data_IF_796846708182
#
_entry.id   IF_796846708182
#
_cell.length_a   1.000
_cell.length_b   1.000
_cell.length_c   1.000
_cell.angle_alpha   90.00
_cell.angle_beta   90.00
_cell.angle_gamma   90.00
#
_symmetry.space_group_name_H-M   'P 1'
#
loop_
_entity.id
_entity.type
_entity.pdbx_description
1 polymer ?
#
# COMPACT_ATOMS: atom_id res chain seq x y z
N UNK A 1 12.61 42.38 11.14
CA UNK A 1 12.20 41.66 10.27
C UNK A 1 12.74 40.18 10.37
N UNK A 2 13.57 39.75 10.70
CA UNK A 2 14.41 39.05 11.29
C UNK A 2 13.63 37.21 11.87
N UNK A 3 12.34 38.12 13.26
CA UNK A 3 11.57 37.40 13.75
C UNK A 3 10.71 37.08 12.84
N UNK A 4 9.88 37.63 12.88
CA UNK A 4 9.00 37.38 12.15
C UNK A 4 9.27 36.16 10.92
N UNK A 5 9.84 36.26 9.95
CA UNK A 5 10.42 35.67 9.01
C UNK A 5 10.66 33.87 9.88
N UNK A 6 11.07 33.85 11.12
CA UNK A 6 11.25 33.05 11.64
C UNK A 6 9.90 31.70 12.51
N UNK A 7 9.13 32.74 12.87
CA UNK A 7 8.07 32.89 13.53
C UNK A 7 6.82 31.94 12.46
N UNK A 8 7.08 32.51 10.85
CA UNK A 8 6.44 31.82 9.80
C UNK A 8 6.76 30.80 9.67
N UNK A 9 8.07 30.69 9.89
CA UNK A 9 9.24 29.23 9.05
C UNK A 9 8.34 28.03 9.84
N UNK A 10 8.40 28.22 11.56
CA UNK A 10 7.85 27.45 12.38
C UNK A 10 6.82 27.29 12.22
N UNK A 11 5.75 27.37 12.19
CA UNK A 11 4.31 27.59 11.84
C UNK A 11 4.18 26.97 10.61
N UNK A 12 4.49 27.18 9.92
CA UNK A 12 4.85 26.31 8.69
C UNK A 12 5.21 24.95 8.40
N UNK A 13 6.67 24.80 9.18
CA UNK A 13 7.13 23.35 9.89
C UNK A 13 5.79 22.65 10.55
N UNK A 14 5.35 23.07 11.67
CA UNK A 14 4.27 22.48 12.59
C UNK A 14 3.33 21.72 12.03
N UNK A 15 2.89 22.87 11.26
CA UNK A 15 1.74 22.44 9.98
C UNK A 15 1.67 21.23 8.92
N UNK A 16 3.51 21.44 8.38
CA UNK A 16 3.71 20.62 7.47
C UNK A 16 4.03 19.03 8.13
N UNK A 17 4.29 18.96 8.96
CA UNK A 17 4.40 17.67 9.90
C UNK A 17 2.68 16.87 10.22
N UNK A 18 2.46 17.99 10.65
CA UNK A 18 0.60 17.58 11.07
C UNK A 18 -0.20 17.07 9.49
N UNK A 19 0.59 17.63 8.88
CA UNK A 19 -0.41 17.34 7.66
C UNK A 19 0.25 15.77 7.24
N UNK A 20 1.43 15.48 7.23
CA UNK A 20 1.92 14.51 6.50
C UNK A 20 1.89 13.38 7.75
N UNK A 21 1.44 13.78 8.96
CA UNK A 21 1.45 11.90 9.71
C UNK A 21 0.33 11.80 9.72
N UNK A 22 -1.15 12.96 9.46
CA UNK A 22 -2.37 12.72 9.80
C UNK A 22 -3.01 12.12 8.06
N UNK A 23 -2.14 12.47 6.95
CA UNK A 23 -2.93 11.94 5.82
C UNK A 23 -2.09 10.36 5.39
N UNK A 24 -0.81 10.69 6.50
CA UNK A 24 0.20 9.29 5.93
C UNK A 24 -1.07 8.26 6.74
N UNK A 25 -1.28 8.32 7.97
CA UNK A 25 -2.03 7.26 8.86
C UNK A 25 -3.92 7.64 8.22
N UNK A 26 -3.95 8.57 7.46
CA UNK A 26 -5.35 8.03 6.75
C UNK A 26 -5.31 6.76 5.75
N UNK A 27 -4.07 7.14 5.00
CA UNK A 27 -3.71 6.65 3.66
C UNK A 27 -3.46 5.25 3.97
N UNK A 28 -2.72 5.12 5.36
CA UNK A 28 -2.39 3.86 5.60
C UNK A 28 -3.45 2.96 6.06
N UNK A 29 -4.27 3.58 7.11
CA UNK A 29 -5.57 2.89 7.43
C UNK A 29 -6.57 2.44 5.68
N UNK A 30 -7.16 3.24 4.91
CA UNK A 30 -7.23 3.00 3.93
C UNK A 30 -6.64 1.80 3.57
N UNK A 31 -5.19 1.94 2.97
CA UNK A 31 -4.01 0.52 2.30
C UNK A 31 -4.72 -0.94 3.44
N UNK A 32 -4.44 -0.44 4.78
CA UNK A 32 -5.10 -1.72 6.03
C UNK A 32 -6.24 -2.74 5.38
N UNK A 33 -7.05 -1.97 5.42
CA UNK A 33 -8.71 -1.94 5.09
C UNK A 33 -8.78 -2.95 3.81
N UNK A 34 -8.19 -2.51 2.77
CA UNK A 34 -8.10 -2.96 1.58
C UNK A 34 -7.27 -4.52 1.73
N UNK A 35 -6.63 -4.41 2.42
CA UNK A 35 -5.47 -5.66 2.17
C UNK A 35 -5.96 -6.89 3.15
N UNK A 36 -6.88 -5.97 4.15
CA UNK A 36 -7.02 -6.50 4.99
C UNK A 36 -8.68 -8.12 4.16
N UNK A 37 -8.91 -7.33 2.98
CA UNK A 37 -10.09 -8.01 2.44
C UNK A 37 -9.30 -9.23 1.93
N UNK A 38 -8.03 -9.70 2.01
CA UNK A 38 -7.83 -10.69 1.90
C UNK A 38 -8.28 -12.36 2.65
N UNK A 39 -8.31 -11.67 3.55
CA UNK A 39 -8.57 -12.52 5.05
C UNK A 39 -10.35 -13.17 4.80
N UNK A 40 -10.99 -12.52 3.88
CA UNK A 40 -12.05 -12.58 3.67
C UNK A 40 -12.58 -13.60 2.65
N UNK A 41 -11.07 -13.96 1.84
CA UNK A 41 -11.37 -14.12 0.73
C UNK A 41 -12.51 -15.12 0.14
N UNK A 42 -12.87 -16.38 1.22
CA UNK A 42 -13.83 -17.13 1.12
C UNK A 42 -15.39 -16.56 1.01
N UNK A 43 -15.71 -15.43 1.49
CA UNK A 43 -16.85 -14.29 1.51
C UNK A 43 -17.09 -13.82 -0.02
N UNK A 44 -16.06 -13.26 -0.34
CA UNK A 44 -16.26 -12.14 -1.13
C UNK A 44 -15.43 -12.50 -2.73
N UNK A 45 -14.90 -14.01 -2.90
CA UNK A 45 -14.11 -14.26 -4.07
C UNK A 45 -12.46 -13.87 -4.30
N UNK A 46 -11.45 -14.53 -4.87
CA UNK A 46 -10.13 -14.08 -4.80
C UNK A 46 -10.19 -12.85 -6.06
N UNK A 47 -11.26 -12.50 -6.91
CA UNK A 47 -11.27 -11.42 -7.97
C UNK A 47 -11.26 -10.19 -7.17
N UNK A 48 -12.67 -9.82 -6.55
CA UNK A 48 -13.43 -8.88 -6.00
C UNK A 48 -12.28 -8.74 -4.58
N UNK A 49 -11.53 -9.35 -3.95
CA UNK A 49 -10.91 -9.18 -2.93
C UNK A 49 -9.21 -8.63 -3.93
N UNK A 50 -9.02 -9.00 -5.00
CA UNK A 50 -7.73 -8.54 -4.86
C UNK A 50 -8.28 -6.56 -5.81
N UNK A 51 -9.47 -6.68 -6.26
CA UNK A 51 -9.99 -5.66 -6.52
C UNK A 51 -10.08 -4.47 -5.61
N UNK A 52 -10.59 -4.43 -4.70
CA UNK A 52 -10.95 -4.07 -3.49
C UNK A 52 -9.82 -3.55 -2.80
N UNK A 53 -8.52 -4.68 -2.56
CA UNK A 53 -6.83 -4.31 -2.29
C UNK A 53 -6.26 -3.38 -3.09
N UNK A 54 -6.74 -3.51 -4.76
CA UNK A 54 -5.87 -2.70 -5.51
C UNK A 54 -6.51 -1.00 -5.51
N UNK A 55 -7.88 -1.27 -5.53
CA UNK A 55 -8.51 0.13 -5.53
C UNK A 55 -8.69 0.69 -4.35
N UNK A 56 -8.03 0.00 -3.16
CA UNK A 56 -8.05 0.64 -1.87
C UNK A 56 -6.31 1.83 -1.78
N UNK A 57 -5.39 0.96 -2.66
CA UNK A 57 -3.97 1.27 -2.81
C UNK A 57 -4.24 2.55 -3.72
N UNK A 58 -4.50 3.01 -4.74
CA UNK A 58 -5.02 3.84 -5.33
C UNK A 58 -5.94 4.90 -4.98
N UNK A 59 -6.46 4.48 -3.52
CA UNK A 59 -7.39 5.54 -3.38
C UNK A 59 -6.25 6.12 -2.08
N UNK A 60 -5.88 5.44 -1.25
CA UNK A 60 -4.86 5.54 -0.35
C UNK A 60 -3.34 6.59 -0.89
N UNK A 61 -2.80 6.12 -2.31
CA UNK A 61 -2.32 7.30 -2.39
C UNK A 61 -2.63 8.70 -3.30
N UNK A 62 -3.74 8.78 -3.71
CA UNK A 62 -4.66 9.66 -4.39
C UNK A 62 -4.35 10.99 -2.95
N UNK A 63 -4.19 10.25 -1.71
CA UNK A 63 -4.19 11.49 -0.32
C UNK A 63 -2.76 12.26 -0.41
N UNK A 64 -1.87 11.59 -1.03
CA UNK A 64 -0.51 12.28 -1.08
C UNK A 64 -0.85 13.53 -1.91
N UNK A 65 -1.61 13.40 -3.15
CA UNK A 65 -2.25 14.95 -3.70
C UNK A 65 -2.88 16.27 -3.07
N UNK A 66 -4.08 15.42 -2.49
CA UNK A 66 -4.86 15.84 -1.74
C UNK A 66 -3.80 16.91 -0.07
N UNK A 67 -2.53 16.15 0.48
CA UNK A 67 -1.58 16.87 1.36
C UNK A 67 -0.99 17.75 0.50
N UNK A 68 -0.25 17.10 -0.95
CA UNK A 68 0.52 18.19 -1.14
C UNK A 68 -0.42 19.79 -1.89
N UNK A 69 -1.92 19.43 -2.25
CA UNK A 69 -2.20 20.53 -2.08
C UNK A 69 -2.61 21.67 -1.26
N UNK A 70 -2.96 21.11 -0.01
CA UNK A 70 -3.13 21.86 1.40
C UNK A 70 -2.05 22.35 1.51
N UNK A 71 -0.59 21.60 1.17
CA UNK A 71 0.68 22.42 1.86
C UNK A 71 0.79 23.69 0.95
N UNK A 72 0.65 23.54 -0.43
CA UNK A 72 1.02 24.68 -1.29
C UNK A 72 -0.44 25.88 -1.12
N UNK A 73 -1.61 25.58 -0.68
CA UNK A 73 -2.78 26.78 -0.23
C UNK A 73 -2.52 27.13 0.73
N UNK A 74 -1.40 26.55 1.95
CA UNK A 74 -1.43 27.01 3.03
C UNK A 74 -0.02 28.07 3.14
N UNK A 75 0.75 27.73 1.58
CA UNK A 75 1.82 28.35 1.56
C UNK A 75 1.62 29.47 0.12
N UNK A 76 0.27 30.27 0.37
CA UNK A 76 0.06 31.38 -0.57
C UNK A 76 0.19 30.87 -2.15
N UNK A 77 -0.09 29.68 -2.41
CA UNK A 77 -0.53 28.69 -4.07
C UNK A 77 0.98 28.45 -4.12
N UNK A 78 2.10 28.16 -3.46
CA UNK A 78 3.07 27.98 -4.42
C UNK A 78 3.66 27.28 -3.13
N UNK A 79 4.68 25.94 -4.18
CA UNK A 79 5.06 25.03 -3.22
C UNK A 79 6.19 24.10 -4.26
N UNK A 80 7.40 24.58 -3.71
CA UNK A 80 8.66 23.67 -4.46
C UNK A 80 8.66 22.62 -4.57
N UNK A 81 9.08 22.29 -5.49
CA UNK A 81 9.38 20.17 -6.33
C UNK A 81 9.66 19.58 -4.85
N UNK A 82 10.99 19.86 -4.49
CA UNK A 82 11.50 19.15 -3.53
C UNK A 82 10.96 18.92 -1.85
N UNK A 83 9.91 20.21 -1.73
CA UNK A 83 9.07 19.95 -0.37
C UNK A 83 7.90 19.72 -0.57
N UNK A 84 7.09 19.47 -1.89
CA UNK A 84 6.14 18.14 -2.46
C UNK A 84 6.89 17.00 -2.45
N UNK A 85 7.46 16.27 -3.20
CA UNK A 85 8.09 15.17 -2.84
C UNK A 85 8.31 15.02 -1.55
N UNK A 86 8.98 15.55 -1.17
CA UNK A 86 9.52 15.17 0.79
C UNK A 86 7.68 14.63 1.53
N UNK A 87 6.63 15.61 1.27
CA UNK A 87 5.69 15.40 1.80
C UNK A 87 5.46 13.84 1.40
N UNK A 88 5.24 14.05 0.34
CA UNK A 88 4.94 12.53 -0.18
C UNK A 88 5.57 11.26 -0.38
N UNK A 89 7.00 11.50 0.13
CA UNK A 89 7.85 10.31 0.64
C UNK A 89 7.40 10.12 1.89
N UNK A 90 7.28 11.16 2.90
CA UNK A 90 7.34 10.89 4.66
C UNK A 90 5.32 10.33 4.12
N UNK A 91 4.32 10.50 3.45
CA UNK A 91 3.05 9.62 3.68
C UNK A 91 3.18 8.33 3.11
N UNK A 92 4.39 8.08 2.24
CA UNK A 92 4.34 6.87 1.48
C UNK A 92 4.60 5.98 2.72
N UNK A 93 6.01 6.72 3.43
CA UNK A 93 6.71 5.39 4.58
C UNK A 93 5.78 5.27 5.43
N UNK A 94 4.98 6.38 5.62
CA UNK A 94 3.95 5.80 6.93
C UNK A 94 3.03 5.43 6.43
N UNK A 95 2.40 5.17 5.37
CA UNK A 95 1.19 4.24 5.04
C UNK A 95 1.57 2.44 4.35
N UNK A 96 2.87 3.09 3.92
CA UNK A 96 3.64 1.38 3.71
C UNK A 96 3.71 0.56 4.39
N UNK A 97 4.45 1.71 5.90
CA UNK A 97 4.70 0.64 6.86
C UNK A 97 3.33 -0.26 7.76
N UNK A 98 2.53 0.72 8.02
CA UNK A 98 1.04 0.36 8.59
C UNK A 98 0.56 -0.99 7.31
N UNK A 99 0.73 -0.37 6.11
CA UNK A 99 0.23 -1.58 5.20
C UNK A 99 0.90 -2.86 5.46
N UNK A 100 2.22 -2.92 5.53
CA UNK A 100 2.97 -4.48 6.24
C UNK A 100 3.17 -4.41 7.30
N UNK A 101 2.39 -3.80 8.23
CA UNK A 101 2.20 -4.81 9.53
C UNK A 101 0.70 -5.53 9.48
N UNK A 102 0.11 -4.81 8.58
CA UNK A 102 -1.23 -4.99 8.74
C UNK A 102 -1.38 -6.90 7.73
N UNK A 103 -0.64 -6.75 6.66
CA UNK A 103 -0.65 -7.98 5.87
C UNK A 103 0.58 -9.14 6.86
N UNK A 104 1.54 -8.75 7.40
CA UNK A 104 2.04 -9.26 8.40
C UNK A 104 0.94 -10.01 9.14
N UNK A 105 0.14 -9.28 9.36
CA UNK A 105 -0.97 -9.67 11.06
C UNK A 105 -1.98 -10.56 10.19
N UNK A 106 -2.42 -10.18 9.19
CA UNK A 106 -3.17 -10.98 7.85
C UNK A 106 -2.80 -12.57 7.64
N UNK A 107 -1.49 -12.27 7.44
CA UNK A 107 -0.39 -13.56 6.83
C UNK A 107 -0.60 -14.58 7.95
N UNK A 108 0.20 -13.89 8.65
CA UNK A 108 0.82 -15.12 9.74
C UNK A 108 -0.76 -15.37 10.37
N UNK A 109 -1.73 -15.15 10.40
CA UNK A 109 -3.33 -15.58 11.65
C UNK A 109 -4.39 -15.52 10.87
N UNK A 110 -4.60 -14.77 9.65
CA UNK A 110 -6.24 -14.94 9.22
C UNK A 110 -6.22 -15.68 7.47
N UNK A 111 -4.74 -16.02 7.31
CA UNK A 111 -4.34 -16.26 5.57
C UNK A 111 -2.83 -17.45 5.90
N UNK A 112 -2.06 -18.07 6.54
CA UNK A 112 -1.36 -18.69 6.66
C UNK A 112 -1.10 -19.57 5.50
N UNK A 113 -1.87 -19.96 4.37
CA UNK A 113 -2.00 -20.69 3.36
C UNK A 113 -2.11 -20.05 2.19
N UNK A 114 -1.87 -18.16 1.99
CA UNK A 114 -2.54 -17.47 1.05
C UNK A 114 -1.73 -18.02 0.04
N UNK A 115 -0.38 -18.29 -0.01
CA UNK A 115 0.29 -18.65 -1.74
C UNK A 115 -0.13 -20.20 -1.93
N UNK A 116 -0.85 -20.80 -1.25
CA UNK A 116 -1.49 -22.22 -2.24
C UNK A 116 -2.29 -21.70 -2.30
N UNK A 117 -3.63 -20.68 -1.93
CA UNK A 117 -4.97 -20.16 -2.44
C UNK A 117 -4.50 -19.60 -3.67
N UNK A 118 -3.74 -18.16 -3.69
CA UNK A 118 -3.09 -17.46 -4.51
C UNK A 118 -2.83 -18.71 -5.94
N UNK A 119 -1.57 -19.88 -5.66
CA UNK A 119 -1.26 -20.54 -6.94
C UNK A 119 -2.08 -21.64 -7.46
N UNK A 120 -3.55 -21.72 -6.61
CA UNK A 120 -4.61 -22.60 -7.12
C UNK A 120 -5.48 -21.40 -8.17
N UNK A 121 -5.90 -20.37 -7.88
CA UNK A 121 -6.35 -19.06 -8.42
C UNK A 121 -5.56 -18.50 -9.71
N UNK A 122 -4.16 -18.57 -9.39
CA UNK A 122 -3.51 -18.24 -10.66
C UNK A 122 -3.46 -19.44 -11.97
N UNK A 123 -3.79 -21.05 -11.43
CA UNK A 123 -3.55 -22.03 -12.41
C UNK A 123 -5.01 -22.43 -12.72
N UNK A 124 -6.04 -21.81 -12.30
CA UNK A 124 -7.52 -21.51 -12.69
C UNK A 124 -7.02 -20.77 -13.37
N UNK A 125 -7.59 -19.63 -13.37
CA UNK A 125 -7.27 -18.66 -14.72
C UNK A 125 -6.50 -19.06 -15.99
N UNK A 126 -5.14 -19.65 -15.70
CA UNK A 126 -4.51 -20.08 -16.93
C UNK A 126 -5.65 -20.82 -17.88
N UNK A 127 -5.93 -22.10 -16.79
CA UNK A 127 -6.82 -23.35 -17.67
C UNK A 127 -7.88 -22.70 -17.94
N UNK A 128 -8.77 -21.29 -17.75
CA UNK A 128 -10.10 -20.67 -18.14
C UNK A 128 -9.32 -20.36 -19.28
N UNK A 129 -8.31 -19.41 -19.38
CA UNK A 129 -8.25 -18.97 -20.59
C UNK A 129 -7.14 -19.90 -21.98
N UNK A 130 -7.32 -21.47 -21.86
CA UNK A 130 -6.90 -22.47 -22.07
C UNK A 130 -5.27 -22.72 -22.42
N UNK A 131 -4.60 -22.27 -21.27
CA UNK A 131 -2.90 -22.29 -21.36
C UNK A 131 -3.05 -23.92 -21.54
N UNK A 132 -1.43 -24.29 -22.54
CA UNK A 132 -1.30 -25.37 -22.30
C UNK A 132 -0.12 -25.87 -20.97
N UNK A 133 -0.65 -27.49 -20.68
CA UNK A 133 0.30 -28.25 -19.52
C UNK A 133 1.42 -27.40 -19.54
N UNK A 134 2.45 -27.08 -20.57
CA UNK A 134 3.44 -26.85 -20.31
C UNK A 134 3.83 -25.09 -19.72
N UNK A 135 2.47 -24.89 -19.72
CA UNK A 135 2.47 -23.11 -19.27
C UNK A 135 2.11 -22.95 -17.68
N UNK A 136 0.86 -24.25 -17.81
CA UNK A 136 0.91 -24.83 -16.15
C UNK A 136 1.47 -24.62 -15.36
N UNK A 137 2.41 -26.10 -16.02
CA UNK A 137 3.85 -26.44 -15.40
C UNK A 137 4.92 -25.73 -14.76
N UNK A 138 4.98 -24.53 -15.13
CA UNK A 138 5.86 -23.64 -15.25
C UNK A 138 5.30 -22.34 -14.25
N UNK A 139 4.03 -22.22 -14.23
CA UNK A 139 3.30 -21.63 -13.15
C UNK A 139 3.51 -21.91 -12.37
N UNK A 140 3.36 -23.70 -11.88
CA UNK A 140 3.19 -24.25 -10.73
C UNK A 140 5.30 -23.65 -10.14
N UNK A 141 6.15 -24.09 -10.75
CA UNK A 141 7.56 -24.01 -10.70
C UNK A 141 8.00 -22.61 -9.74
N UNK A 142 7.23 -21.74 -10.61
CA UNK A 142 6.83 -20.01 -10.32
C UNK A 142 6.54 -19.94 -8.60
N UNK A 143 5.70 -20.61 -8.96
CA UNK A 143 4.71 -20.40 -7.30
C UNK A 143 5.45 -21.33 -6.08
N UNK A 144 6.06 -22.19 -6.35
CA UNK A 144 6.78 -23.18 -5.62
C UNK A 144 8.09 -22.03 -4.99
N UNK A 145 8.69 -21.07 -5.83
CA UNK A 145 9.68 -20.10 -5.58
C UNK A 145 9.64 -19.33 -4.98
N UNK A 146 8.12 -18.69 -4.98
CA UNK A 146 7.31 -17.61 -4.22
C UNK A 146 7.07 -18.33 -2.50
N UNK A 147 6.69 -19.33 -3.28
CA UNK A 147 6.40 -19.86 -1.33
C UNK A 147 7.55 -19.89 -0.57
N UNK A 148 8.62 -20.53 -1.20
CA UNK A 148 9.85 -20.28 -0.23
C UNK A 148 10.34 -19.19 0.39
N UNK A 149 10.18 -17.87 -0.57
CA UNK A 149 10.34 -16.58 -0.32
C UNK A 149 9.46 -16.44 0.84
N UNK A 150 8.09 -16.48 0.46
CA UNK A 150 7.47 -16.03 1.37
C UNK A 150 7.43 -16.79 2.77
N UNK A 151 7.90 -17.62 3.07
CA UNK A 151 8.77 -18.34 4.46
C UNK A 151 9.14 -17.69 5.22
N UNK A 152 9.72 -16.76 4.71
CA UNK A 152 11.41 -15.85 5.35
C UNK A 152 10.44 -14.41 5.25
N UNK A 153 10.24 -13.66 6.51
CA UNK A 153 9.66 -12.80 6.87
C UNK A 153 9.87 -11.58 6.38
N UNK A 154 11.67 -11.43 5.83
CA UNK A 154 12.43 -10.60 5.72
C UNK A 154 11.90 -10.17 3.08
N UNK A 155 11.63 -11.17 3.14
CA UNK A 155 11.19 -11.67 1.55
C UNK A 155 9.71 -11.25 2.07
N UNK A 156 8.78 -11.66 2.67
CA UNK A 156 7.17 -11.53 2.97
C UNK A 156 6.79 -9.81 3.04
N UNK A 157 8.03 -8.80 3.37
CA UNK A 157 7.57 -7.61 3.83
C UNK A 157 7.79 -6.56 2.75
N UNK A 158 8.56 -7.56 1.68
CA UNK A 158 8.87 -6.97 0.13
C UNK A 158 8.26 -6.86 -0.77
#
# INVERSE_FOLDING_TARGET
>A
MSLYTSHLQELIHTTMNKNVLVYGLIAGFIASVGIASMAFVDKIDFDNSMLVAYASMLLAFSLIFVAVKKQRDAQGGMITFGKALRTGLYITLIASTIYVATWMVCYYFFVPDFMAQYTEFAVSQLRAEGASETIIDAKHQEMEVFREFYKNPFFNIL
#
